data_IF_440280369746
#
_entry.id   IF_440280369746
#
_cell.length_a   1.000
_cell.length_b   1.000
_cell.length_c   1.000
_cell.angle_alpha   90.00
_cell.angle_beta   90.00
_cell.angle_gamma   90.00
#
_symmetry.space_group_name_H-M   'P 1'
#
loop_
_entity.id
_entity.type
_entity.pdbx_description
1 polymer ?
#
# COMPACT_ATOMS: atom_id res chain seq x y z
N UNK A 1 7.34 4.66 -7.33
CA UNK A 1 6.41 5.90 -7.11
C UNK A 1 7.31 6.82 -6.09
N UNK A 2 7.01 6.35 -5.20
CA UNK A 2 8.24 6.70 -4.06
C UNK A 2 9.92 6.70 -4.25
N UNK A 3 10.51 7.80 -4.00
CA UNK A 3 11.60 7.16 -4.31
C UNK A 3 12.99 7.01 -3.10
N UNK A 4 11.83 6.65 -1.75
CA UNK A 4 12.24 6.85 -0.44
C UNK A 4 11.00 5.85 0.05
N UNK A 5 11.93 5.25 1.53
CA UNK A 5 10.87 4.40 2.76
C UNK A 5 9.56 5.31 2.64
N UNK A 6 8.29 4.69 2.22
CA UNK A 6 7.13 4.75 2.71
C UNK A 6 6.92 5.68 4.48
N UNK A 7 6.19 7.05 4.46
CA UNK A 7 6.17 7.17 5.87
C UNK A 7 5.09 6.16 6.86
N UNK A 8 4.22 5.42 6.26
CA UNK A 8 3.69 5.05 7.04
C UNK A 8 4.13 3.61 7.45
N UNK A 9 4.93 3.08 6.53
CA UNK A 9 5.90 1.87 7.09
C UNK A 9 7.17 2.47 8.35
N UNK A 10 7.77 3.84 7.73
CA UNK A 10 8.71 4.26 9.55
C UNK A 10 7.54 4.19 10.45
N UNK A 11 6.31 4.70 10.53
CA UNK A 11 5.81 5.04 11.58
C UNK A 11 5.15 3.62 12.64
N UNK A 12 5.42 2.53 11.83
CA UNK A 12 4.95 1.07 11.81
C UNK A 12 6.15 0.61 12.66
N UNK A 13 6.78 0.64 11.71
CA UNK A 13 8.26 0.29 12.21
C UNK A 13 9.28 1.12 13.66
N UNK A 14 8.93 2.14 13.51
CA UNK A 14 9.31 2.98 14.98
C UNK A 14 8.21 2.82 16.53
N UNK A 15 7.06 2.43 15.78
CA UNK A 15 5.60 2.18 17.08
C UNK A 15 6.42 0.17 17.51
N UNK A 16 7.11 -0.51 16.20
CA UNK A 16 7.25 -1.81 16.72
C UNK A 16 8.54 -2.02 17.50
N UNK A 17 9.68 -1.03 17.09
CA UNK A 17 11.05 -0.74 18.25
C UNK A 17 10.74 -0.48 18.91
N UNK A 18 9.95 0.36 19.49
CA UNK A 18 9.29 0.44 20.73
C UNK A 18 8.30 -0.56 21.70
N UNK A 19 7.35 -1.42 21.16
CA UNK A 19 6.34 -1.95 22.06
C UNK A 19 6.74 -3.66 21.61
N UNK A 20 7.78 -4.12 20.24
CA UNK A 20 7.61 -5.48 20.21
C UNK A 20 9.50 -5.34 20.01
N UNK A 21 10.35 -5.03 20.47
CA UNK A 21 11.17 -5.15 19.64
C UNK A 21 12.35 -6.66 19.65
N UNK A 22 11.83 -7.49 20.85
CA UNK A 22 12.78 -8.83 20.62
C UNK A 22 11.22 -10.03 20.29
N UNK A 23 10.38 -9.24 19.23
CA UNK A 23 9.36 -10.37 18.51
C UNK A 23 9.91 -11.12 17.64
N UNK A 24 9.95 -12.51 17.32
CA UNK A 24 10.57 -13.13 16.37
C UNK A 24 9.90 -12.54 14.37
N UNK A 25 8.94 -11.96 14.64
CA UNK A 25 8.25 -11.79 13.26
C UNK A 25 8.62 -10.13 13.22
N UNK A 26 8.78 -9.43 13.97
CA UNK A 26 9.04 -8.09 13.96
C UNK A 26 10.57 -8.18 13.89
N UNK A 27 11.51 -8.94 14.28
CA UNK A 27 13.14 -9.02 14.02
C UNK A 27 12.76 -9.67 12.57
N UNK A 28 12.22 -10.38 11.75
CA UNK A 28 12.16 -10.69 10.33
C UNK A 28 12.22 -8.86 9.52
N UNK A 29 10.98 -8.85 10.16
CA UNK A 29 10.66 -7.31 8.98
C UNK A 29 12.06 -6.62 9.32
N UNK A 30 12.63 -6.07 10.23
CA UNK A 30 13.66 -5.30 10.65
C UNK A 30 15.42 -5.84 10.08
N UNK A 31 15.14 -7.14 10.09
CA UNK A 31 16.58 -7.45 9.39
C UNK A 31 16.11 -7.33 7.73
N UNK A 32 14.95 -7.46 7.09
CA UNK A 32 14.69 -7.45 6.22
C UNK A 32 14.70 -5.78 5.43
N UNK A 33 14.32 -4.99 6.21
CA UNK A 33 14.24 -3.69 6.06
C UNK A 33 15.69 -2.84 5.91
N UNK A 34 16.77 -3.47 6.79
CA UNK A 34 18.12 -3.23 6.73
C UNK A 34 19.39 -3.72 6.00
N UNK A 35 18.05 -5.09 5.28
CA UNK A 35 19.92 -5.47 3.97
C UNK A 35 19.12 -5.50 3.11
N UNK A 36 17.92 -5.66 2.70
CA UNK A 36 17.33 -6.13 1.31
C UNK A 36 17.26 -4.49 0.24
N UNK A 37 16.70 -3.85 1.01
CA UNK A 37 17.00 -2.45 -0.08
C UNK A 37 18.22 -2.35 -0.35
N UNK A 38 19.81 -2.39 0.05
CA UNK A 38 20.77 -2.01 -0.64
C UNK A 38 21.20 -3.30 -1.66
N UNK A 39 20.82 -4.67 -1.45
CA UNK A 39 20.80 -5.66 -2.67
C UNK A 39 19.76 -5.31 -3.99
N UNK A 40 18.86 -4.68 -3.43
CA UNK A 40 17.99 -4.38 -4.69
C UNK A 40 18.29 -3.64 -5.41
N UNK A 41 18.78 -2.01 -4.63
CA UNK A 41 19.80 -1.50 -5.63
C UNK A 41 20.78 -1.78 -6.85
N UNK A 42 21.59 -2.78 -6.50
CA UNK A 42 22.15 -3.93 -7.38
C UNK A 42 21.62 -4.05 -8.75
N UNK A 43 20.29 -4.76 -8.65
CA UNK A 43 19.27 -4.96 -9.77
C UNK A 43 18.59 -4.12 -10.16
N UNK A 44 19.25 -3.90 -11.49
CA UNK A 44 18.44 -2.70 -12.81
C UNK A 44 16.69 -3.09 -12.90
N UNK A 45 16.62 -3.93 -12.31
CA UNK A 45 15.06 -4.29 -12.92
C UNK A 45 14.35 -3.71 -11.72
N UNK A 46 14.64 -3.13 -10.65
CA UNK A 46 14.00 -2.50 -9.25
C UNK A 46 14.65 -0.87 -9.76
N UNK A 47 13.44 -0.28 -9.60
CA UNK A 47 13.46 0.92 -9.95
C UNK A 47 13.71 1.81 -8.35
N UNK A 48 12.20 1.52 -7.74
CA UNK A 48 12.31 1.99 -6.15
C UNK A 48 12.88 0.63 -5.09
N UNK A 49 13.98 0.50 -4.00
CA UNK A 49 13.87 -0.55 -3.68
C UNK A 49 13.28 -0.27 -2.54
N UNK A 50 12.85 0.65 -2.25
CA UNK A 50 11.86 0.79 -0.39
C UNK A 50 10.64 0.61 0.00
N UNK A 51 10.45 -0.18 1.30
CA UNK A 51 9.04 -0.87 1.96
C UNK A 51 7.74 0.39 1.47
N UNK A 52 6.56 -0.54 1.74
CA UNK A 52 5.73 0.23 1.53
C UNK A 52 4.91 -0.13 2.96
N UNK A 53 3.82 0.50 3.72
CA UNK A 53 3.30 0.23 4.89
C UNK A 53 2.97 -1.32 4.93
N UNK A 54 2.55 -2.10 3.85
CA UNK A 54 2.14 -3.47 4.25
C UNK A 54 3.24 -4.50 4.82
N UNK A 55 4.61 -4.08 4.31
CA UNK A 55 5.74 -4.80 4.69
C UNK A 55 5.78 -5.07 6.18
N UNK A 56 4.88 -4.30 7.18
CA UNK A 56 5.26 -3.90 8.17
C UNK A 56 4.11 -4.26 9.15
N UNK A 57 2.88 -4.08 8.91
CA UNK A 57 1.72 -3.76 9.43
C UNK A 57 1.16 -4.89 9.87
N UNK A 58 1.41 -5.97 9.25
CA UNK A 58 1.19 -7.68 9.61
C UNK A 58 1.94 -8.10 10.74
N UNK A 59 3.35 -7.50 10.84
CA UNK A 59 3.87 -8.08 12.15
C UNK A 59 3.28 -7.71 13.39
N UNK A 60 3.00 -6.36 13.14
CA UNK A 60 2.47 -5.97 14.61
C UNK A 60 1.22 -6.77 15.00
N UNK A 61 -0.02 -6.76 14.02
CA UNK A 61 -1.00 -7.09 14.13
C UNK A 61 -1.09 -8.79 14.60
N UNK A 62 -0.02 -9.61 14.35
CA UNK A 62 0.53 -11.07 14.83
C UNK A 62 0.81 -10.84 15.89
N UNK A 63 1.65 -10.06 16.55
CA UNK A 63 2.24 -10.00 17.94
C UNK A 63 1.34 -9.61 18.99
N UNK A 64 0.59 -8.78 18.39
CA UNK A 64 -1.26 -8.35 19.43
C UNK A 64 -1.96 -9.30 19.80
N UNK A 65 -1.81 -10.42 18.69
CA UNK A 65 -2.75 -11.57 18.82
C UNK A 65 -3.93 -11.63 17.63
N UNK A 66 -3.66 -11.02 16.71
CA UNK A 66 -4.50 -11.02 15.59
C UNK A 66 -3.82 -12.19 14.51
N UNK A 67 -3.91 -13.56 14.52
CA UNK A 67 -3.72 -14.67 13.52
C UNK A 67 -4.76 -14.63 12.32
N UNK A 68 -5.99 -14.32 12.39
CA UNK A 68 -6.52 -14.48 10.93
C UNK A 68 -6.05 -13.75 9.93
N UNK A 69 -5.32 -14.46 9.11
CA UNK A 69 -5.05 -13.38 8.24
C UNK A 69 -5.96 -12.96 7.26
N UNK A 70 -6.89 -13.85 6.98
CA UNK A 70 -8.05 -13.31 6.29
C UNK A 70 -9.10 -12.22 6.48
N UNK A 71 -8.55 -11.92 7.74
CA UNK A 71 -9.47 -10.81 8.53
C UNK A 71 -8.72 -9.17 8.35
N UNK A 72 -7.42 -9.19 7.45
CA UNK A 72 -6.20 -8.31 7.77
C UNK A 72 -7.25 -7.38 6.99
N UNK A 73 -7.64 -7.37 5.72
CA UNK A 73 -8.34 -6.45 4.75
C UNK A 73 -9.64 -6.15 5.41
N UNK A 74 -10.38 -6.55 6.76
CA UNK A 74 -11.40 -6.03 6.84
C UNK A 74 -10.99 -4.84 7.96
N UNK A 75 -9.99 -4.93 8.55
CA UNK A 75 -9.10 -4.02 9.22
C UNK A 75 -8.36 -2.39 8.62
N UNK A 76 -7.97 -3.14 7.09
CA UNK A 76 -7.64 -2.17 6.37
C UNK A 76 -9.26 -1.42 5.33
N UNK A 77 -10.96 -2.03 5.34
CA UNK A 77 -11.67 -1.32 4.80
C UNK A 77 -12.00 -0.13 5.81
N UNK A 78 -12.09 -0.83 7.13
CA UNK A 78 -12.34 0.34 8.60
C UNK A 78 -11.68 1.27 8.42
N UNK A 79 -10.76 1.31 8.21
CA UNK A 79 -9.42 2.64 7.83
C UNK A 79 -10.16 3.24 6.97
N UNK A 80 -10.04 2.70 5.78
CA UNK A 80 -10.19 3.05 4.61
C UNK A 80 -11.57 3.96 4.76
N UNK A 81 -12.72 3.70 4.91
CA UNK A 81 -13.85 4.14 5.34
C UNK A 81 -13.87 6.06 5.22
N UNK A 82 -12.84 6.27 6.21
CA UNK A 82 -12.53 7.47 6.99
C UNK A 82 -12.20 8.58 5.83
N UNK A 83 -11.84 8.02 5.06
CA UNK A 83 -10.90 8.84 3.91
C UNK A 83 -12.28 8.87 2.35
N UNK A 84 -12.97 7.97 2.49
CA UNK A 84 -13.91 7.64 1.46
C UNK A 84 -14.80 8.64 1.49
N UNK A 85 -15.18 8.16 3.32
CA UNK A 85 -16.55 9.16 3.38
C UNK A 85 -15.88 10.89 3.53
N UNK A 86 -15.21 11.22 4.07
CA UNK A 86 -15.07 12.32 4.33
C UNK A 86 -14.96 12.66 2.44
N UNK A 87 -14.36 12.42 1.66
CA UNK A 87 -14.50 12.81 0.54
C UNK A 87 -15.64 12.63 -0.02
N UNK A 88 -16.49 11.64 -0.11
CA UNK A 88 -17.81 11.42 -0.33
C UNK A 88 -18.55 12.85 -0.15
N UNK A 89 -18.67 13.49 1.44
CA UNK A 89 -19.28 14.27 2.04
C UNK A 89 -18.95 15.62 1.22
N UNK A 90 -17.74 16.08 0.72
CA UNK A 90 -17.01 17.09 -0.56
C UNK A 90 -17.68 16.44 -1.41
N UNK A 91 -17.77 15.65 -2.41
CA UNK A 91 -18.41 16.01 -3.93
C UNK A 91 -19.99 15.78 -3.80
N UNK A 92 -20.51 15.65 -2.64
CA UNK A 92 -22.04 15.82 -2.65
C UNK A 92 -22.14 17.39 -2.52
N UNK A 93 -21.22 17.90 -1.71
CA UNK A 93 -21.41 19.17 -1.81
C UNK A 93 -20.56 20.85 -3.01
N UNK A 94 -20.01 19.62 -3.57
CA UNK A 94 -20.00 20.39 -4.91
C UNK A 94 -20.76 20.19 -5.88
N UNK A 95 -21.53 18.84 -5.77
CA UNK A 95 -22.20 18.43 -6.84
C UNK A 95 -22.02 18.00 -8.05
N UNK A 96 -20.83 17.60 -7.73
CA UNK A 96 -20.14 16.71 -8.46
C UNK A 96 -21.31 15.73 -9.67
N UNK A 97 -20.97 15.33 -10.82
CA UNK A 97 -21.99 14.95 -11.92
C UNK A 97 -20.96 13.59 -11.59
N UNK A 98 -22.61 12.43 -12.58
CA UNK A 98 -21.97 10.61 -12.44
C UNK A 98 -20.98 10.93 -13.12
N UNK A 99 -19.63 10.03 -12.87
CA UNK A 99 -18.76 9.82 -13.64
C UNK A 99 -19.12 8.32 -14.93
N UNK A 100 -19.06 9.03 -16.21
CA UNK A 100 -19.29 8.13 -17.39
C UNK A 100 -18.04 8.39 -18.00
N UNK A 101 -17.33 7.57 -17.90
CA UNK A 101 -15.92 6.84 -18.68
C UNK A 101 -16.58 5.88 -19.97
N UNK A 102 -16.41 6.49 -21.44
CA UNK A 102 -16.29 5.46 -22.63
C UNK A 102 -15.56 4.28 -22.49
N UNK A 103 -16.24 2.99 -22.45
CA UNK A 103 -15.52 1.95 -22.55
C UNK A 103 -15.39 1.67 -24.29
N UNK A 104 -14.55 0.90 -24.43
CA UNK A 104 -13.87 0.57 -26.17
C UNK A 104 -13.53 -0.89 -26.21
N UNK A 105 -13.75 -1.41 -27.53
CA UNK A 105 -13.09 -2.65 -27.75
C UNK A 105 -11.78 -2.31 -28.15
N UNK A 106 -10.92 -3.46 -28.18
CA UNK A 106 -9.55 -3.61 -28.88
C UNK A 106 -10.03 -3.49 -30.78
N UNK A 107 -10.93 -3.91 -31.28
CA UNK A 107 -10.74 -3.10 -32.86
C UNK A 107 -10.97 -2.13 -33.00
N UNK A 108 -11.98 -1.64 -31.96
CA UNK A 108 -12.40 0.22 -32.24
C UNK A 108 -11.11 1.28 -32.20
N UNK A 109 -9.80 0.13 -31.33
CA UNK A 109 -8.90 0.75 -31.13
C UNK A 109 -7.84 0.64 -32.36
N UNK A 110 -7.86 -0.52 -33.25
CA UNK A 110 -7.32 -1.11 -33.92
C UNK A 110 -7.52 -0.63 -35.47
N UNK A 111 -8.65 -0.29 -35.65
CA UNK A 111 -9.60 0.84 -36.64
C UNK A 111 -9.24 2.17 -36.32
N UNK A 112 -8.96 3.17 -35.15
CA UNK A 112 -8.60 3.96 -34.74
C UNK A 112 -6.80 3.96 -34.97
N UNK A 113 -6.57 3.25 -34.68
CA UNK A 113 -4.35 3.63 -35.15
C UNK A 113 -4.20 3.24 -36.62
N UNK A 114 -5.42 2.36 -37.29
CA UNK A 114 -5.29 2.78 -38.98
C UNK A 114 -5.93 3.82 -39.89
N UNK A 115 -6.18 4.42 -39.01
CA UNK A 115 -6.78 5.77 -39.69
C UNK A 115 -5.44 6.84 -40.02
N UNK A 116 -4.78 6.26 -39.20
CA UNK A 116 -3.32 7.07 -38.90
C UNK A 116 -2.36 6.76 -39.84
#
# INVERSE_FOLDING_TARGET
ILRVTDPRFEAFFEFGARVCPQDPVYKTVSVVFKVVPEILKKNPKVKDPYPNLDACSGSLLYHFGMKEFSFYTVMFGVSRTLGMAAQNVLLRGWGEPIESPKSMTTEWFKQQAAKK
#
